data_IF_045584106987
#
_entry.id   IF_045584106987
#
_cell.length_a   1.000
_cell.length_b   1.000
_cell.length_c   1.000
_cell.angle_alpha   90.00
_cell.angle_beta   90.00
_cell.angle_gamma   90.00
#
_symmetry.space_group_name_H-M   'P 1'
#
loop_
_entity.id
_entity.type
_entity.pdbx_description
1 polymer ?
#
# COMPACT_ATOMS: atom_id res chain seq x y z
N UNK A 1 37.77 -36.34 -9.24
CA UNK A 1 36.17 -36.26 -7.67
C UNK A 1 36.56 -35.53 -6.76
N UNK A 2 38.12 -35.01 -6.79
CA UNK A 2 38.32 -33.59 -5.54
C UNK A 2 37.51 -32.68 -6.30
N UNK A 3 37.82 -32.00 -7.98
CA UNK A 3 37.14 -30.91 -8.16
C UNK A 3 35.38 -30.68 -7.73
N UNK A 4 34.95 -32.16 -7.66
CA UNK A 4 33.68 -31.93 -8.01
C UNK A 4 33.32 -32.30 -6.31
N UNK A 5 34.23 -32.35 -5.00
CA UNK A 5 33.71 -32.49 -3.80
C UNK A 5 34.13 -30.64 -3.39
N UNK A 6 35.44 -29.84 -4.15
CA UNK A 6 35.53 -28.75 -3.65
C UNK A 6 34.54 -27.51 -4.34
N UNK A 7 33.92 -27.70 -5.70
CA UNK A 7 32.71 -27.24 -6.13
C UNK A 7 31.27 -26.96 -4.66
N UNK A 8 31.08 -28.52 -4.48
CA UNK A 8 29.87 -28.37 -3.22
C UNK A 8 29.82 -27.56 -2.21
N UNK A 9 31.35 -28.01 -1.91
CA UNK A 9 31.58 -27.46 -0.78
C UNK A 9 31.87 -25.95 -1.12
N UNK A 10 31.77 -25.21 -1.92
CA UNK A 10 31.41 -24.04 -1.90
C UNK A 10 30.33 -23.06 -2.62
N UNK A 11 29.31 -24.15 -3.07
CA UNK A 11 28.36 -24.03 -3.07
C UNK A 11 26.86 -24.12 -2.02
N UNK A 12 27.65 -25.42 -0.71
CA UNK A 12 27.00 -25.18 0.35
C UNK A 12 27.71 -23.65 1.27
N UNK A 13 28.72 -23.69 1.19
CA UNK A 13 28.93 -22.13 1.64
C UNK A 13 28.44 -20.82 1.55
N UNK A 14 27.90 -21.01 0.27
CA UNK A 14 27.19 -19.91 -0.44
C UNK A 14 25.89 -20.04 -0.11
N UNK A 15 25.27 -21.14 -0.18
CA UNK A 15 24.06 -21.33 0.71
C UNK A 15 23.83 -21.13 2.16
N UNK A 16 24.60 -21.56 2.57
CA UNK A 16 24.70 -21.24 4.24
C UNK A 16 24.48 -19.52 4.56
N UNK A 17 25.65 -19.06 3.94
CA UNK A 17 26.06 -17.41 3.91
C UNK A 17 24.06 -16.61 3.58
N UNK A 18 23.69 -16.75 2.47
CA UNK A 18 22.38 -16.97 2.06
C UNK A 18 21.33 -16.95 3.12
N UNK A 19 21.27 -18.18 3.61
CA UNK A 19 20.57 -18.80 4.64
C UNK A 19 20.58 -17.88 5.93
N UNK A 20 22.24 -17.59 6.16
CA UNK A 20 22.43 -17.03 7.86
C UNK A 20 21.34 -15.35 7.47
N UNK A 21 22.27 -14.83 6.40
CA UNK A 21 21.05 -13.40 6.30
C UNK A 21 19.71 -13.57 6.17
N UNK A 22 18.71 -14.73 5.15
CA UNK A 22 17.42 -14.67 5.45
C UNK A 22 17.26 -15.09 6.87
N UNK A 23 18.05 -15.73 7.71
CA UNK A 23 17.40 -16.01 9.43
C UNK A 23 17.68 -14.77 10.17
N UNK A 24 18.77 -13.91 10.49
CA UNK A 24 19.17 -12.74 10.77
C UNK A 24 17.88 -12.33 10.50
N UNK A 25 17.16 -11.64 9.79
CA UNK A 25 15.68 -11.19 9.70
C UNK A 25 16.48 -9.75 9.75
N UNK A 26 17.58 -9.59 8.73
CA UNK A 26 17.67 -8.27 8.04
C UNK A 26 17.56 -7.52 6.39
N UNK A 27 16.29 -8.95 6.19
CA UNK A 27 15.14 -8.68 5.64
C UNK A 27 14.00 -8.93 6.59
N UNK A 28 13.38 -7.98 6.86
CA UNK A 28 12.11 -7.50 7.53
C UNK A 28 11.15 -8.72 7.67
N UNK A 29 10.39 -8.69 8.92
CA UNK A 29 9.51 -10.05 9.15
C UNK A 29 9.18 -11.15 8.47
N UNK A 30 9.59 -12.61 8.53
CA UNK A 30 8.93 -13.47 7.75
C UNK A 30 7.58 -13.49 7.45
N UNK A 31 6.75 -12.99 7.30
CA UNK A 31 5.39 -13.03 6.39
C UNK A 31 5.21 -13.83 5.55
N UNK A 32 4.19 -14.89 5.97
CA UNK A 32 4.31 -16.23 4.69
C UNK A 32 4.02 -15.46 3.61
N UNK A 33 3.90 -16.00 2.35
CA UNK A 33 3.22 -15.92 1.29
C UNK A 33 1.69 -15.99 1.05
N UNK A 34 1.08 -16.62 2.23
CA UNK A 34 -0.09 -16.50 2.34
C UNK A 34 -0.88 -15.36 3.47
N UNK A 35 0.08 -14.44 3.74
CA UNK A 35 -0.03 -13.45 5.07
C UNK A 35 -0.12 -12.28 3.85
N UNK A 36 1.05 -12.19 2.94
CA UNK A 36 1.22 -11.59 2.08
C UNK A 36 -0.16 -11.10 1.52
N UNK A 37 -0.69 -12.77 0.88
CA UNK A 37 -1.88 -12.14 -0.24
C UNK A 37 -2.97 -12.14 0.47
N UNK A 38 -3.30 -12.43 2.39
CA UNK A 38 -4.44 -11.98 2.82
C UNK A 38 -4.22 -10.36 2.50
N UNK A 39 -3.40 -9.80 3.05
CA UNK A 39 -3.00 -8.02 3.37
C UNK A 39 -3.30 -7.45 1.81
N UNK A 40 -2.62 -8.07 0.73
CA UNK A 40 -2.71 -7.65 -0.30
C UNK A 40 -4.21 -7.72 -1.07
N UNK A 41 -4.92 -8.12 -0.26
CA UNK A 41 -6.48 -8.78 -0.73
C UNK A 41 -7.15 -7.52 0.33
N UNK A 42 -6.99 -7.21 0.77
CA UNK A 42 -7.77 -6.25 2.14
C UNK A 42 -7.27 -5.12 1.48
N UNK A 43 -6.22 -4.74 1.06
CA UNK A 43 -5.78 -3.12 1.05
C UNK A 43 -6.53 -2.97 -0.54
N UNK A 44 -6.73 -4.03 -1.90
CA UNK A 44 -7.59 -3.78 -2.70
C UNK A 44 -9.23 -3.67 -2.36
N UNK A 45 -9.34 -4.49 -1.26
CA UNK A 45 -11.04 -4.36 -0.89
C UNK A 45 -11.23 -2.74 -0.13
N UNK A 46 -9.93 -2.30 0.64
CA UNK A 46 -10.23 -1.03 0.88
C UNK A 46 -10.36 0.00 0.18
N UNK A 47 -9.67 -0.15 -0.80
CA UNK A 47 -9.32 1.26 -1.95
C UNK A 47 -10.57 0.78 -2.72
N UNK A 48 -11.00 -0.10 -3.01
CA UNK A 48 -12.41 -0.20 -3.94
C UNK A 48 -13.84 0.42 -3.22
N UNK A 49 -13.69 0.06 -1.69
CA UNK A 49 -14.74 0.74 -0.88
C UNK A 49 -14.45 2.49 -0.32
N UNK A 50 -13.52 2.74 -0.62
CA UNK A 50 -12.92 3.98 -0.83
C UNK A 50 -13.26 4.81 -1.66
N UNK A 51 -12.93 4.44 -2.97
CA UNK A 51 -13.01 5.06 -4.18
C UNK A 51 -14.94 5.22 -4.79
N UNK A 52 -15.56 3.72 -4.14
CA UNK A 52 -16.95 4.02 -4.53
C UNK A 52 -17.57 5.03 -3.32
N UNK A 53 -17.11 5.04 -2.30
CA UNK A 53 -17.66 6.50 -0.99
C UNK A 53 -17.13 7.49 -1.53
N UNK A 54 -15.84 8.00 -1.73
CA UNK A 54 -15.98 9.18 -2.51
C UNK A 54 -16.47 9.73 -3.93
N UNK A 55 -16.71 8.79 -4.59
CA UNK A 55 -17.63 9.09 -5.50
C UNK A 55 -19.63 9.18 -5.65
N UNK A 56 -19.87 8.14 -4.14
CA UNK A 56 -21.19 8.92 -3.60
C UNK A 56 -21.41 10.12 -2.88
N UNK A 57 -20.22 10.23 -2.39
CA UNK A 57 -20.11 11.42 -2.12
C UNK A 57 -19.94 12.68 -3.46
N UNK A 58 -19.10 12.69 -4.02
CA UNK A 58 -19.15 13.60 -5.05
C UNK A 58 -20.50 14.03 -5.69
N UNK A 59 -21.57 12.78 -5.89
CA UNK A 59 -22.80 12.57 -6.68
C UNK A 59 -23.43 13.10 -5.63
N UNK A 60 -23.82 13.08 -4.26
CA UNK A 60 -24.85 13.65 -3.22
C UNK A 60 -24.45 15.22 -3.05
N UNK A 61 -22.91 15.64 -3.18
CA UNK A 61 -22.57 17.19 -2.86
C UNK A 61 -23.09 17.63 -4.61
N UNK A 62 -23.22 16.92 -5.28
CA UNK A 62 -23.36 18.15 -6.72
C UNK A 62 -24.72 17.72 -6.49
N UNK A 63 -25.41 16.73 -6.17
CA UNK A 63 -27.09 17.15 -5.85
C UNK A 63 -27.22 18.70 -4.99
N UNK A 64 -26.75 18.23 -3.75
CA UNK A 64 -27.15 19.12 -2.84
C UNK A 64 -26.61 20.44 -3.06
N UNK A 65 -24.94 20.87 -4.14
CA UNK A 65 -24.60 22.24 -3.95
C UNK A 65 -25.13 22.79 -5.81
N UNK A 66 -26.15 21.93 -6.08
CA UNK A 66 -26.53 22.43 -7.93
C UNK A 66 -27.21 24.18 -7.41
N UNK A 67 -27.88 24.33 -6.38
CA UNK A 67 -28.66 25.59 -6.87
C UNK A 67 -27.95 26.17 -5.53
N UNK A 68 -27.29 26.24 -4.86
CA UNK A 68 -26.62 26.94 -3.99
C UNK A 68 -25.50 28.13 -4.63
N UNK A 69 -26.12 28.98 -4.14
CA UNK A 69 -25.58 30.67 -4.51
C UNK A 69 -24.24 30.93 -3.03
N UNK A 70 -22.99 31.05 -3.54
CA UNK A 70 -22.22 31.80 -2.78
C UNK A 70 -20.38 30.56 -3.01
N UNK A 71 -19.67 30.87 -2.48
CA UNK A 71 -18.67 30.04 -1.95
C UNK A 71 -18.83 29.02 -1.89
N UNK A 72 -18.67 28.01 -2.57
CA UNK A 72 -18.59 26.36 -2.14
C UNK A 72 -17.70 25.60 -1.94
N UNK A 73 -16.38 26.43 -1.98
CA UNK A 73 -14.79 26.01 -1.33
C UNK A 73 -15.36 26.60 0.22
N UNK A 74 -15.52 27.72 0.43
CA UNK A 74 -15.94 28.12 1.62
C UNK A 74 -16.72 27.17 2.90
N UNK A 75 -17.47 26.84 1.91
CA UNK A 75 -18.73 26.13 2.20
C UNK A 75 -18.31 24.85 2.89
N UNK A 76 -17.13 24.52 1.87
CA UNK A 76 -16.49 22.89 2.00
C UNK A 76 -15.77 22.90 3.49
N UNK A 77 -14.90 23.83 3.49
CA UNK A 77 -13.93 24.22 4.73
C UNK A 77 -14.55 24.61 6.31
N UNK A 78 -15.63 25.42 5.82
CA UNK A 78 -17.33 25.74 6.93
C UNK A 78 -17.59 24.23 7.78
N UNK A 79 -17.81 23.54 7.04
CA UNK A 79 -17.99 22.40 7.39
C UNK A 79 -17.62 20.78 7.52
N UNK A 80 -16.06 21.42 7.33
CA UNK A 80 -14.83 20.62 7.69
C UNK A 80 -14.59 19.73 6.48
N UNK A 81 -15.03 19.61 5.53
CA UNK A 81 -14.45 18.53 4.17
C UNK A 81 -13.41 18.82 4.27
N UNK A 82 -12.51 17.46 4.07
CA UNK A 82 -11.32 17.36 3.89
C UNK A 82 -11.13 16.73 2.66
N UNK A 83 -10.16 16.87 1.73
CA UNK A 83 -9.69 15.95 0.37
C UNK A 83 -8.83 15.06 0.75
N UNK A 84 -8.48 14.14 0.21
CA UNK A 84 -7.46 12.85 0.06
C UNK A 84 -6.43 13.94 -0.24
N UNK A 85 -6.23 14.74 -1.03
CA UNK A 85 -5.14 15.78 -1.36
C UNK A 85 -4.43 16.73 0.07
N UNK A 86 -5.43 17.00 0.84
CA UNK A 86 -5.07 17.72 1.97
C UNK A 86 -4.61 16.71 3.14
N UNK A 87 -4.99 15.77 2.76
CA UNK A 87 -4.34 14.97 4.18
C UNK A 87 -3.43 13.86 3.17
N UNK A 88 -2.59 14.38 2.39
CA UNK A 88 -1.16 13.86 1.42
C UNK A 88 -1.71 12.56 0.79
N UNK A 89 -2.77 12.05 0.67
CA UNK A 89 -3.30 10.48 0.61
C UNK A 89 -3.50 10.55 -1.12
N UNK A 90 -2.82 9.27 -2.09
CA UNK A 90 -3.27 9.43 -3.60
C UNK A 90 -3.81 7.64 -3.43
N UNK A 91 -5.15 7.79 -3.37
CA UNK A 91 -5.90 6.83 -3.41
C UNK A 91 -5.51 5.85 -4.65
N UNK A 92 -5.59 6.49 -5.82
CA UNK A 92 -4.88 5.74 -7.32
C UNK A 92 -3.42 6.01 -7.41
N UNK A 93 -2.58 6.35 -6.98
CA UNK A 93 -1.54 6.08 -7.09
C UNK A 93 -0.61 5.20 -6.18
N UNK A 94 0.77 4.93 -5.99
CA UNK A 94 1.32 4.20 -5.24
C UNK A 94 1.03 4.36 -3.47
N UNK A 95 0.62 3.85 -2.64
CA UNK A 95 0.10 4.14 -1.36
C UNK A 95 1.48 4.15 -0.50
N UNK A 96 2.21 3.13 -1.34
CA UNK A 96 3.70 2.25 -0.39
C UNK A 96 4.62 3.38 -1.54
N UNK A 97 4.69 4.55 -1.64
CA UNK A 97 5.77 5.36 -2.38
C UNK A 97 6.55 6.06 -0.91
N UNK A 98 8.05 5.69 -0.76
CA UNK A 98 8.02 6.38 0.39
C UNK A 98 8.79 5.03 1.88
N UNK A 99 7.78 3.93 1.26
CA UNK A 99 8.04 2.83 2.60
C UNK A 99 9.15 1.92 1.86
N UNK A 100 10.06 2.11 0.79
CA UNK A 100 10.36 0.57 -0.32
C UNK A 100 12.26 1.12 -0.11
#
# INVERSE_FOLDING_TARGET
>A
MDDRLQSLSIENKQFEERLATLRSGSTGVKMSAEERKKIDAELDRILKEWRRRKRMFGDMWGAVTENIQGNLHELREAIGIETDEAAGVNVNGDLLKGFA
#
